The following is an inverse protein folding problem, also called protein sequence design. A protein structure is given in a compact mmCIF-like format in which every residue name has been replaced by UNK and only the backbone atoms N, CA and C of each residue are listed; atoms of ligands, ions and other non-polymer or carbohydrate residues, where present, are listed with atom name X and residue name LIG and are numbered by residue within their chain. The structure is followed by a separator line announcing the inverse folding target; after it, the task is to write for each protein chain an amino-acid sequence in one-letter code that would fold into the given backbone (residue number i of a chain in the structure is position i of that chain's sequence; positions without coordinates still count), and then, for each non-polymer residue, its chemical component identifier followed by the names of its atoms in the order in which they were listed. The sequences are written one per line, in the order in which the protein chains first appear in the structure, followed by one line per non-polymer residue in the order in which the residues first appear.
data_IF_194229997883
#
_entry.id   IF_194229997883
#
_cell.length_a   1.000
_cell.length_b   1.000
_cell.length_c   1.000
_cell.angle_alpha   90.00
_cell.angle_beta   90.00
_cell.angle_gamma   90.00
#
_symmetry.space_group_name_H-M   'P 1'
#
loop_
_entity.id
_entity.type
_entity.pdbx_description
1 polymer ?
#
# COMPACT_ATOMS: atom_id res chain seq x y z
N UNK A 1 -16.29 -42.89 65.77
CA UNK A 1 -16.48 -41.34 66.18
C UNK A 1 -16.99 -40.69 65.06
N UNK A 2 -18.41 -40.35 64.49
CA UNK A 2 -19.50 -39.56 65.45
C UNK A 2 -18.88 -38.32 65.86
N UNK A 3 -19.87 -37.39 64.75
CA UNK A 3 -20.18 -36.11 65.12
C UNK A 3 -20.26 -35.50 63.70
N UNK A 4 -21.64 -35.46 62.98
CA UNK A 4 -22.87 -35.23 63.60
C UNK A 4 -23.47 -33.65 63.42
N UNK A 5 -24.34 -32.79 63.34
CA UNK A 5 -24.80 -31.55 63.57
C UNK A 5 -24.42 -30.48 62.50
N UNK A 6 -24.86 -29.34 62.13
CA UNK A 6 -26.23 -29.06 61.87
C UNK A 6 -26.24 -27.69 60.81
N UNK A 7 -27.53 -27.53 60.30
CA UNK A 7 -29.09 -27.71 60.35
C UNK A 7 -29.84 -27.32 59.06
N UNK A 8 -30.58 -27.77 58.17
CA UNK A 8 -32.37 -27.27 58.02
C UNK A 8 -32.05 -25.98 57.74
N UNK A 9 -33.32 -26.13 56.21
CA UNK A 9 -34.62 -25.33 56.16
C UNK A 9 -35.22 -24.87 56.79
N UNK A 10 -36.59 -24.00 56.44
CA UNK A 10 -37.11 -24.08 55.69
C UNK A 10 -37.53 -22.87 54.69
N UNK A 11 -38.40 -22.94 53.49
CA UNK A 11 -38.98 -21.86 52.49
C UNK A 11 -39.85 -21.15 53.25
N UNK A 12 -40.24 -19.32 52.81
CA UNK A 12 -41.31 -18.74 52.74
C UNK A 12 -41.81 -18.50 51.24
N UNK A 13 -43.09 -18.25 51.07
CA UNK A 13 -43.84 -17.63 49.77
C UNK A 13 -44.94 -16.54 50.35
N UNK A 14 -44.40 -15.45 49.28
CA UNK A 14 -45.30 -14.46 48.99
C UNK A 14 -45.68 -13.10 49.96
N UNK A 15 -45.46 -12.38 49.57
CA UNK A 15 -46.58 -10.85 48.90
C UNK A 15 -46.41 -10.53 47.62
N UNK A 16 -47.87 -10.09 47.15
CA UNK A 16 -47.22 -9.30 46.19
C UNK A 16 -48.15 -7.80 46.37
N UNK A 17 -47.26 -6.55 46.03
CA UNK A 17 -47.81 -5.33 46.08
C UNK A 17 -47.42 -4.25 45.03
N UNK A 18 -48.62 -3.87 44.72
CA UNK A 18 -48.39 -2.74 43.37
C UNK A 18 -48.42 -1.66 44.08
N UNK A 19 -47.43 -0.63 43.48
CA UNK A 19 -47.81 0.69 43.56
C UNK A 19 -46.81 1.41 42.86
N UNK A 20 -47.75 2.34 41.96
CA UNK A 20 -47.07 3.05 41.36
C UNK A 20 -45.83 3.87 40.38
N UNK A 21 -45.70 3.77 39.62
CA UNK A 21 -45.45 4.87 38.67
C UNK A 21 -44.30 5.66 39.12
N UNK A 22 -42.72 5.78 38.28
CA UNK A 22 -41.22 6.42 38.06
C UNK A 22 -41.29 6.40 36.47
N UNK A 23 -41.07 7.20 35.84
CA UNK A 23 -40.81 7.56 34.38
C UNK A 23 -39.03 6.88 34.36
N UNK A 24 -39.10 6.11 33.97
CA UNK A 24 -37.87 5.63 33.14
C UNK A 24 -37.76 6.13 31.75
N UNK A 25 -37.04 7.44 32.04
CA UNK A 25 -36.75 8.09 30.82
C UNK A 25 -36.12 7.21 30.00
N UNK A 26 -36.18 6.55 28.58
CA UNK A 26 -34.97 5.92 28.24
C UNK A 26 -34.34 6.87 27.25
N UNK A 27 -32.85 7.35 27.77
CA UNK A 27 -31.80 8.33 27.08
C UNK A 27 -31.77 7.19 25.65
N UNK A 28 -32.37 7.90 24.84
CA UNK A 28 -31.77 7.46 23.51
C UNK A 28 -30.94 8.45 22.94
N UNK A 29 -29.48 7.36 23.05
CA UNK A 29 -28.43 8.06 22.55
C UNK A 29 -28.14 8.22 21.13
N UNK A 30 -27.85 9.73 21.05
CA UNK A 30 -28.20 10.19 19.24
C UNK A 30 -27.47 9.15 18.37
N UNK A 31 -28.37 8.61 17.65
CA UNK A 31 -27.78 7.92 16.58
C UNK A 31 -26.77 8.46 15.61
N UNK A 32 -25.45 8.39 15.63
CA UNK A 32 -24.54 9.33 14.85
C UNK A 32 -24.97 8.92 13.08
N UNK A 33 -25.37 9.97 12.79
CA UNK A 33 -26.00 9.89 11.32
C UNK A 33 -24.52 9.40 10.14
N UNK A 34 -25.16 8.24 9.90
CA UNK A 34 -23.93 7.19 9.01
C UNK A 34 -23.15 7.78 8.21
N UNK A 35 -22.06 8.01 8.50
CA UNK A 35 -21.47 8.81 7.76
C UNK A 35 -21.31 8.30 6.37
N UNK A 36 -21.36 9.47 5.62
CA UNK A 36 -21.05 9.23 4.17
C UNK A 36 -19.84 8.33 3.83
N UNK A 37 -19.88 7.59 2.49
CA UNK A 37 -18.80 6.43 2.20
C UNK A 37 -17.58 7.53 1.40
N UNK A 38 -16.65 6.97 1.69
CA UNK A 38 -15.55 7.40 0.80
C UNK A 38 -15.81 8.46 -0.64
N UNK A 39 -16.69 7.30 -1.28
CA UNK A 39 -17.09 7.53 -2.21
C UNK A 39 -18.13 8.59 -2.68
N UNK A 40 -18.83 8.39 -1.79
CA UNK A 40 -19.78 9.68 -1.64
C UNK A 40 -19.09 11.47 -1.11
N UNK A 41 -18.25 11.02 0.08
CA UNK A 41 -17.21 12.13 0.06
C UNK A 41 -16.28 12.75 -1.20
N UNK A 42 -15.50 12.03 -1.68
CA UNK A 42 -14.44 11.99 -2.77
C UNK A 42 -14.84 12.40 -3.87
N UNK A 43 -16.36 11.26 -4.22
CA UNK A 43 -16.93 11.89 -5.59
C UNK A 43 -16.12 10.56 -6.62
N UNK A 44 -15.24 9.79 -6.24
CA UNK A 44 -14.72 9.03 -6.55
C UNK A 44 -14.86 7.49 -6.25
N UNK A 45 -15.10 6.77 -8.06
CA UNK A 45 -15.61 4.97 -7.84
C UNK A 45 -14.30 4.23 -6.63
N UNK A 46 -14.97 3.37 -5.88
CA UNK A 46 -14.28 2.69 -4.89
C UNK A 46 -13.03 2.14 -5.33
N UNK A 47 -11.41 2.65 -4.62
CA UNK A 47 -10.15 2.23 -4.66
C UNK A 47 -10.15 1.14 -4.04
N UNK A 48 -9.60 0.04 -4.62
CA UNK A 48 -9.40 -1.16 -3.78
C UNK A 48 -8.49 -0.75 -2.59
N UNK A 49 -7.97 0.45 -2.39
CA UNK A 49 -6.95 0.16 -1.36
C UNK A 49 -7.55 1.79 -0.83
N UNK A 50 -7.51 2.02 0.62
CA UNK A 50 -7.43 3.53 1.09
C UNK A 50 -6.42 4.71 1.19
N UNK A 51 -5.60 4.30 0.41
CA UNK A 51 -4.13 4.89 0.16
C UNK A 51 -4.31 5.91 -0.57
N UNK A 52 -3.72 6.93 0.03
CA UNK A 52 -3.90 8.53 -1.19
C UNK A 52 -2.65 9.18 -2.00
N UNK A 53 -1.79 8.12 -2.07
CA UNK A 53 -0.33 8.61 -3.16
C UNK A 53 -0.75 8.84 -4.17
N UNK A 54 0.07 9.55 -5.33
CA UNK A 54 0.11 9.66 -6.23
C UNK A 54 0.45 8.76 -7.12
N UNK A 55 0.51 7.67 -6.87
CA UNK A 55 0.49 6.44 -7.28
C UNK A 55 -0.73 5.46 -7.53
N UNK A 56 -1.88 5.58 -6.28
CA UNK A 56 -2.55 5.20 -6.29
C UNK A 56 -3.45 5.77 -6.82
N UNK A 57 -3.39 7.25 -7.37
CA UNK A 57 -4.21 7.63 -9.09
C UNK A 57 -4.34 7.47 -10.35
N UNK A 58 -2.62 7.20 -9.96
CA UNK A 58 -2.01 6.31 -10.93
C UNK A 58 -2.48 4.88 -11.71
N UNK A 59 -2.52 3.84 -10.70
CA UNK A 59 -3.58 2.93 -11.33
C UNK A 59 -4.34 2.97 -10.88
N UNK A 60 -5.41 3.66 -10.24
CA UNK A 60 -6.73 4.04 -10.62
C UNK A 60 -6.98 4.48 -12.07
N UNK A 61 -6.39 5.36 -12.46
CA UNK A 61 -6.59 6.40 -13.63
C UNK A 61 -6.08 5.00 -14.92
N UNK A 62 -5.56 4.30 -14.89
CA UNK A 62 -5.06 3.37 -15.64
C UNK A 62 -5.60 1.83 -15.84
N UNK A 63 -6.58 1.75 -14.57
CA UNK A 63 -6.77 0.15 -14.24
C UNK A 63 -5.60 -0.51 -14.20
N UNK A 64 -4.67 -0.54 -13.57
CA UNK A 64 -4.03 -1.00 -12.84
C UNK A 64 -3.93 -1.58 -11.52
N UNK A 65 -4.02 -3.50 -11.74
CA UNK A 65 -4.03 -3.91 -10.18
C UNK A 65 -3.37 -3.62 -8.93
N UNK A 66 -3.99 -3.11 -8.07
CA UNK A 66 -3.18 -2.54 -6.85
C UNK A 66 -2.51 -3.38 -6.12
N UNK A 67 -2.82 -4.80 -6.18
CA UNK A 67 -1.92 -5.51 -5.56
C UNK A 67 -1.93 -6.90 -6.59
N UNK A 68 -1.24 -7.79 -6.44
CA UNK A 68 -1.06 -9.56 -6.80
C UNK A 68 -2.74 -10.04 -6.43
N UNK A 69 -2.89 -10.91 -7.02
CA UNK A 69 -4.22 -11.91 -6.48
C UNK A 69 -3.28 -12.79 -5.46
N UNK A 70 -4.16 -13.63 -4.54
CA UNK A 70 -3.12 -14.14 -3.47
C UNK A 70 -2.90 -15.67 -3.65
N UNK A 71 -2.58 -16.09 -5.16
CA UNK A 71 -1.99 -17.45 -5.56
C UNK A 71 -1.17 -16.87 -6.86
N UNK A 72 -1.17 -15.68 -7.14
CA UNK A 72 -0.34 -14.98 -8.07
C UNK A 72 1.63 -15.09 -7.77
N UNK A 73 2.48 -15.43 -8.35
CA UNK A 73 3.83 -15.18 -8.09
C UNK A 73 3.85 -13.27 -8.47
N UNK A 74 5.22 -12.69 -7.79
CA UNK A 74 5.18 -11.14 -8.33
C UNK A 74 5.67 -10.95 -9.62
N UNK A 75 6.39 -12.31 -10.22
CA UNK A 75 7.03 -12.09 -11.61
C UNK A 75 5.57 -12.45 -12.67
N UNK A 76 4.59 -12.96 -12.26
CA UNK A 76 3.33 -13.07 -12.95
C UNK A 76 2.59 -11.87 -12.90
N UNK A 77 2.76 -11.31 -11.38
CA UNK A 77 1.73 -9.81 -11.37
C UNK A 77 2.63 -9.02 -12.54
N UNK A 78 3.75 -8.92 -12.14
CA UNK A 78 4.68 -7.92 -13.13
C UNK A 78 4.04 -8.07 -14.51
N UNK A 79 4.65 -9.19 -14.99
CA UNK A 79 3.91 -9.24 -16.80
C UNK A 79 2.85 -8.80 -16.93
N UNK A 80 1.75 -8.91 -16.29
CA UNK A 80 0.37 -8.67 -16.08
C UNK A 80 0.29 -7.35 -16.14
N UNK A 81 1.25 -6.66 -15.50
CA UNK A 81 1.17 -5.56 -15.47
C UNK A 81 1.96 -4.49 -16.53
N UNK A 82 2.68 -5.02 -17.22
CA UNK A 82 3.73 -4.79 -18.02
C UNK A 82 2.56 -4.72 -19.42
N UNK A 83 2.26 -5.90 -19.78
CA UNK A 83 1.23 -6.41 -20.77
C UNK A 83 0.28 -5.29 -20.91
N UNK A 84 -0.31 -4.95 -19.99
CA UNK A 84 -1.57 -3.52 -19.27
C UNK A 84 -0.58 -2.12 -20.05
N UNK A 85 0.06 -1.53 -19.14
CA UNK A 85 1.34 -1.01 -19.64
C UNK A 85 1.20 -0.49 -21.24
N UNK A 86 2.06 -1.18 -21.31
CA UNK A 86 2.48 -1.57 -23.36
C UNK A 86 1.41 -1.42 -24.18
N UNK A 87 0.28 -1.84 -23.98
CA UNK A 87 -1.24 -1.98 -24.43
C UNK A 87 -1.50 -0.36 -24.37
N UNK A 88 -1.42 0.16 -23.44
CA UNK A 88 -2.23 1.59 -22.91
C UNK A 88 -0.60 2.59 -23.76
N UNK A 89 0.60 2.15 -23.88
CA UNK A 89 1.82 2.90 -24.45
C UNK A 89 1.19 2.83 -25.75
N UNK A 90 1.10 2.38 -26.77
CA UNK A 90 0.81 1.60 -28.27
C UNK A 90 -0.33 2.18 -28.88
N UNK A 91 -1.39 2.61 -27.64
CA UNK A 91 -2.34 3.48 -27.87
C UNK A 91 -2.44 4.88 -27.34
N UNK A 92 -1.43 5.25 -26.70
CA UNK A 92 -1.12 7.09 -25.92
C UNK A 92 -2.19 7.10 -25.38
N UNK A 93 -2.70 6.39 -24.22
CA UNK A 93 -3.70 6.38 -23.30
C UNK A 93 -3.05 6.33 -22.28
N UNK A 94 -1.61 6.19 -21.20
CA UNK A 94 -0.99 6.57 -20.39
C UNK A 94 -1.73 7.87 -19.55
N UNK A 95 -2.34 7.89 -18.50
CA UNK A 95 -2.63 8.82 -17.48
C UNK A 95 -1.68 8.88 -16.56
N UNK A 96 -1.38 10.00 -16.47
CA UNK A 96 -0.46 10.45 -15.34
C UNK A 96 -1.13 11.94 -14.65
N UNK A 97 -1.78 11.52 -13.09
CA UNK A 97 -1.64 11.86 -12.18
C UNK A 97 -1.03 13.40 -12.36
N UNK A 98 -1.73 14.57 -11.86
CA UNK A 98 -1.07 15.70 -12.08
C UNK A 98 0.52 16.04 -10.86
N UNK A 99 1.17 16.14 -11.35
CA UNK A 99 2.48 16.19 -11.06
C UNK A 99 3.18 15.39 -11.29
N UNK A 100 2.87 13.59 -11.16
CA UNK A 100 3.46 12.76 -11.64
C UNK A 100 4.01 13.23 -13.23
N UNK A 101 5.27 13.27 -13.48
CA UNK A 101 6.08 13.52 -14.49
C UNK A 101 6.32 11.64 -15.30
N UNK A 102 7.04 12.03 -16.48
CA UNK A 102 7.31 10.60 -17.54
C UNK A 102 8.83 9.68 -16.56
N UNK A 103 9.39 10.54 -15.95
CA UNK A 103 10.67 10.07 -14.89
C UNK A 103 10.39 9.08 -13.97
N UNK A 104 8.89 9.46 -13.13
CA UNK A 104 8.36 8.70 -12.28
C UNK A 104 7.99 7.36 -12.81
N UNK A 105 7.09 7.59 -13.94
CA UNK A 105 6.35 7.00 -14.89
C UNK A 105 7.31 5.21 -15.56
N UNK A 106 8.98 5.94 -16.07
CA UNK A 106 9.92 5.07 -16.36
C UNK A 106 10.55 4.50 -14.91
N UNK A 107 10.51 5.38 -13.73
CA UNK A 107 10.63 4.94 -12.40
C UNK A 107 9.72 3.50 -12.13
N UNK A 108 8.68 3.59 -12.39
CA UNK A 108 7.88 2.86 -12.05
C UNK A 108 7.41 1.04 -12.38
N UNK A 109 8.28 1.52 -13.99
CA UNK A 109 8.48 0.31 -15.17
C UNK A 109 9.84 -0.32 -14.43
N UNK A 110 10.90 0.40 -13.87
CA UNK A 110 12.21 0.35 -13.70
C UNK A 110 11.95 -0.24 -12.30
N UNK A 111 11.33 -0.29 -11.33
CA UNK A 111 10.65 -0.95 -10.18
C UNK A 111 10.13 -2.26 -10.26
N UNK A 112 8.95 -2.39 -11.23
CA UNK A 112 8.37 -3.66 -11.18
C UNK A 112 9.10 -4.81 -12.09
N UNK A 113 10.68 -4.22 -13.33
CA UNK A 113 11.41 -5.30 -13.82
C UNK A 113 11.85 -5.98 -12.76
N UNK A 114 11.89 -7.17 -13.21
CA UNK A 114 12.59 -8.36 -12.18
C UNK A 114 13.78 -8.89 -13.72
N UNK A 115 13.37 -9.45 -14.84
CA UNK A 115 14.71 -10.05 -15.09
C UNK A 115 15.24 -8.96 -16.74
N UNK A 116 14.92 -7.85 -16.91
CA UNK A 116 15.54 -7.34 -18.19
C UNK A 116 17.29 -7.35 -17.60
N UNK A 117 17.77 -7.39 -18.76
CA UNK A 117 19.31 -7.46 -18.61
C UNK A 117 20.20 -6.12 -18.37
N UNK A 118 19.41 -4.84 -18.41
CA UNK A 118 19.95 -3.63 -18.81
C UNK A 118 19.29 -2.34 -17.74
N UNK A 119 18.32 -2.50 -17.33
CA UNK A 119 17.54 -1.68 -16.63
C UNK A 119 16.84 -2.62 -15.45
N UNK A 120 17.33 -2.65 -14.74
CA UNK A 120 16.20 -4.05 -13.89
C UNK A 120 16.59 -3.57 -12.68
N UNK A 121 15.31 -2.92 -11.99
CA UNK A 121 14.99 -2.45 -10.32
C UNK A 121 14.90 -3.95 -9.69
N UNK A 122 14.86 -4.86 -9.75
CA UNK A 122 14.33 -6.10 -8.79
C UNK A 122 13.54 -5.99 -7.38
N UNK A 123 13.07 -4.40 -7.69
CA UNK A 123 12.51 -3.91 -6.44
C UNK A 123 11.39 -4.58 -5.92
N UNK A 124 10.62 -4.64 -6.63
CA UNK A 124 9.07 -5.11 -6.35
C UNK A 124 8.85 -6.72 -5.77
N UNK A 125 9.91 -7.26 -5.81
CA UNK A 125 10.42 -9.03 -5.32
C UNK A 125 10.80 -8.70 -3.27
N UNK A 126 10.77 -7.55 -3.14
CA UNK A 126 10.68 -7.16 -1.23
C UNK A 126 9.86 -6.49 -1.06
N UNK A 127 9.39 -5.33 -2.50
CA UNK A 127 8.46 -4.23 -2.02
C UNK A 127 7.24 -4.42 -2.82
N UNK A 128 6.52 -5.36 -2.54
CA UNK A 128 5.44 -5.85 -2.91
C UNK A 128 3.88 -4.62 -2.94
N UNK A 129 3.51 -4.32 -3.99
CA UNK A 129 2.17 -3.56 -4.02
C UNK A 129 1.40 -3.83 -2.88
N UNK A 130 -0.04 -3.88 -2.31
CA UNK A 130 -0.01 -2.29 -2.07
C UNK A 130 0.71 -1.57 -1.13
N UNK A 131 1.38 -1.90 -0.20
CA UNK A 131 2.28 -0.96 0.91
C UNK A 131 3.74 -0.96 0.35
N UNK A 132 3.97 -1.44 -0.85
CA UNK A 132 5.18 -1.44 -0.87
C UNK A 132 6.57 -2.47 0.29
N UNK A 133 5.78 -3.36 0.28
CA UNK A 133 6.67 -4.24 1.41
C UNK A 133 5.64 -5.45 1.29
N UNK A 134 6.52 -6.36 1.63
CA UNK A 134 6.06 -8.48 1.65
C UNK A 134 6.15 -8.62 3.36
N UNK A 135 6.56 -7.41 4.19
CA UNK A 135 7.07 -7.93 5.56
C UNK A 135 7.78 -8.89 6.06
N UNK A 136 8.54 -9.54 4.70
CA UNK A 136 9.33 -10.77 5.44
C UNK A 136 10.27 -10.58 4.93
N UNK A 137 11.48 -11.67 6.28
CA UNK A 137 12.44 -11.05 6.21
C UNK A 137 13.60 -11.43 5.31
N UNK A 138 14.05 -10.53 4.84
CA UNK A 138 15.41 -10.36 3.83
C UNK A 138 16.84 -10.02 4.77
N UNK A 139 17.85 -10.63 3.63
CA UNK A 139 19.09 -10.07 4.07
C UNK A 139 19.93 -9.21 3.11
N UNK A 140 20.71 -7.94 3.56
CA UNK A 140 20.81 -7.20 2.41
C UNK A 140 22.60 -7.69 2.10
N UNK A 141 23.29 -8.38 3.11
CA UNK A 141 24.56 -9.36 2.38
C UNK A 141 24.54 -10.29 3.48
N UNK A 142 25.31 -11.26 2.93
CA UNK A 142 24.96 -12.48 3.73
C UNK A 142 25.33 -12.17 5.61
N UNK A 143 26.46 -11.35 5.76
CA UNK A 143 26.70 -11.43 6.76
C UNK A 143 25.82 -10.38 7.90
N UNK A 144 25.00 -9.91 6.95
CA UNK A 144 23.32 -8.73 8.16
C UNK A 144 22.63 -9.88 8.93
N UNK A 145 21.82 -9.61 9.64
CA UNK A 145 20.74 -10.41 10.17
C UNK A 145 19.86 -9.48 9.45
N UNK A 146 18.67 -10.68 9.07
CA UNK A 146 17.69 -10.44 8.44
C UNK A 146 16.66 -9.42 9.00
N UNK A 147 16.26 -8.17 8.28
CA UNK A 147 15.10 -7.94 8.33
C UNK A 147 14.08 -7.74 7.96
N UNK A 148 12.82 -7.46 8.63
CA UNK A 148 11.48 -7.16 7.53
C UNK A 148 11.64 -5.89 6.49
N UNK A 149 11.23 -6.29 5.35
CA UNK A 149 11.21 -5.21 4.74
C UNK A 149 10.03 -3.90 4.68
N UNK A 150 10.99 -2.75 4.81
CA UNK A 150 9.95 -1.84 5.06
C UNK A 150 9.28 -1.13 4.16
N UNK A 151 7.93 -0.29 4.36
CA UNK A 151 7.05 0.18 3.32
C UNK A 151 8.13 1.27 3.15
N UNK A 152 7.51 1.53 1.52
CA UNK A 152 7.89 2.51 0.88
C UNK A 152 7.10 3.62 0.80
N UNK A 153 6.24 4.01 1.62
CA UNK A 153 4.94 3.98 1.73
C UNK A 153 5.28 5.78 2.45
N UNK A 154 5.18 6.98 2.42
CA UNK A 154 5.54 7.93 3.29
C UNK A 154 7.00 8.43 3.66
N UNK A 155 7.91 8.16 2.79
CA UNK A 155 9.07 8.29 2.73
C UNK A 155 9.54 9.66 3.48
N UNK A 156 9.15 10.70 2.35
CA UNK A 156 9.13 11.90 3.12
C UNK A 156 8.57 12.43 4.27
N UNK A 157 7.49 11.74 4.88
CA UNK A 157 7.04 11.86 6.08
C UNK A 157 7.90 10.94 7.36
N UNK A 158 8.81 10.43 6.76
CA UNK A 158 10.10 9.81 8.01
C UNK A 158 11.45 10.45 7.45
N UNK A 159 11.63 11.23 6.20
CA UNK A 159 12.90 12.37 6.39
C UNK A 159 13.71 11.48 5.59
N UNK A 160 13.16 10.41 4.78
CA UNK A 160 14.50 9.54 3.86
C UNK A 160 15.29 10.32 3.37
N UNK A 161 16.09 9.88 3.23
CA UNK A 161 17.20 10.27 2.13
C UNK A 161 17.24 9.19 1.44
N UNK A 162 16.16 9.69 -0.17
CA UNK A 162 16.13 8.18 -1.24
C UNK A 162 17.72 8.33 -1.74
N UNK A 163 18.08 9.26 -2.32
CA UNK A 163 19.21 9.31 -2.87
C UNK A 163 20.69 8.37 -2.50
N UNK A 164 20.63 8.47 -1.19
CA UNK A 164 21.53 8.02 -0.47
C UNK A 164 20.88 6.46 0.01
N UNK A 165 20.03 6.09 0.31
CA UNK A 165 18.93 4.89 0.17
C UNK A 165 19.50 4.20 -0.77
N UNK A 166 18.63 4.56 -2.03
CA UNK A 166 19.19 3.58 -3.30
C UNK A 166 20.96 3.94 -3.80
N UNK A 167 21.36 4.54 -3.40
CA UNK A 167 23.19 4.40 -3.70
C UNK A 167 23.28 3.21 -2.60
N UNK A 168 23.47 2.95 -1.47
CA UNK A 168 23.60 1.76 -0.33
C UNK A 168 22.78 0.49 -0.83
N UNK A 169 22.12 0.58 -1.87
CA UNK A 169 21.35 -0.25 -1.95
C UNK A 169 22.23 -1.22 -3.32
N UNK A 170 22.12 0.06 -4.33
CA UNK A 170 23.43 -0.50 -5.85
C UNK A 170 24.76 -0.75 -4.67
N UNK A 171 25.40 -0.67 -4.10
CA UNK A 171 26.37 -0.85 -3.50
C UNK A 171 26.29 -2.29 -2.92
N UNK A 172 25.07 -2.22 -2.20
CA UNK A 172 24.98 -4.13 -1.54
C UNK A 172 24.61 -4.94 -2.96
N UNK A 173 24.07 -4.63 -3.77
CA UNK A 173 23.79 -4.98 -4.83
C UNK A 173 25.04 -5.93 -5.57
N UNK A 174 26.18 -4.70 -5.93
CA UNK A 174 27.96 -5.09 -5.83
C UNK A 174 28.72 -6.29 -4.99
N UNK A 175 28.00 -6.60 -3.64
CA UNK A 175 28.89 -7.44 -3.22
C UNK A 175 29.05 -8.80 -3.44
N UNK A 176 29.92 -9.48 -3.55
CA UNK A 176 30.08 -10.81 -3.91
C UNK A 176 29.16 -11.75 -3.21
N UNK A 177 28.83 -11.21 -1.91
CA UNK A 177 27.82 -12.19 -0.72
C UNK A 177 26.37 -11.23 -1.22
N UNK A 178 26.34 -11.01 -2.14
CA UNK A 178 24.78 -10.56 -2.21
C UNK A 178 23.62 -11.79 -2.44
N UNK A 179 22.81 -11.61 -1.91
CA UNK A 179 21.69 -12.81 -2.37
C UNK A 179 21.04 -12.50 -3.76
N UNK A 180 20.43 -13.38 -4.22
CA UNK A 180 20.19 -14.03 -5.57
C UNK A 180 19.25 -12.65 -6.21
N UNK A 181 18.09 -12.14 -5.04
CA UNK A 181 17.52 -10.97 -5.39
C UNK A 181 18.23 -9.72 -5.66
N UNK A 182 19.02 -9.16 -4.72
CA UNK A 182 20.10 -8.15 -5.16
C UNK A 182 21.06 -8.22 -5.86
N UNK A 183 21.59 -9.21 -6.52
CA UNK A 183 22.76 -9.44 -7.61
C UNK A 183 21.43 -9.42 -8.89
N UNK A 184 20.38 -9.71 -8.81
CA UNK A 184 19.83 -9.38 -10.38
C UNK A 184 19.39 -7.89 -10.60
N UNK A 185 19.66 -6.38 -9.73
CA UNK A 185 19.64 -5.64 -9.61
C UNK A 185 20.76 -4.83 -10.82
N UNK A 186 20.52 -4.10 -11.75
CA UNK A 186 21.26 -3.82 -13.01
C UNK A 186 20.49 -2.44 -13.01
N UNK A 187 21.32 -1.15 -12.44
CA UNK A 187 20.95 -0.29 -12.44
C UNK A 187 22.04 1.05 -12.71
N UNK A 188 21.39 2.01 -13.96
CA UNK A 188 23.20 3.03 -14.01
C UNK A 188 22.27 4.36 -13.35
N UNK A 189 22.90 5.96 -13.53
CA UNK A 189 22.63 6.17 -13.03
C UNK A 189 21.30 7.58 -13.51
N UNK A 190 20.89 7.06 -14.70
CA UNK A 190 19.35 7.23 -15.14
C UNK A 190 18.42 6.85 -14.50
N UNK A 191 18.24 5.24 -14.39
CA UNK A 191 17.33 4.10 -13.60
C UNK A 191 17.35 4.73 -12.11
N UNK A 192 18.25 5.18 -11.29
CA UNK A 192 18.54 5.67 -10.37
C UNK A 192 17.45 7.59 -9.93
N UNK A 193 17.53 8.12 -11.13
CA UNK A 193 17.08 9.42 -10.76
C UNK A 193 15.48 9.01 -11.64
N UNK A 194 14.89 8.22 -12.19
CA UNK A 194 13.64 7.63 -12.57
C UNK A 194 13.18 7.10 -10.57
N UNK A 195 13.91 6.04 -10.65
CA UNK A 195 13.51 5.57 -9.28
C UNK A 195 13.40 6.25 -8.27
N UNK A 196 13.90 7.45 -8.30
CA UNK A 196 14.08 8.86 -7.01
C UNK A 196 12.55 9.31 -7.18
N UNK A 197 12.22 9.60 -8.25
CA UNK A 197 10.73 10.52 -9.08
C UNK A 197 9.67 9.67 -9.28
N UNK A 198 9.63 8.46 -9.27
CA UNK A 198 8.63 7.67 -8.55
C UNK A 198 8.55 7.01 -7.01
N UNK A 199 9.59 7.11 -6.37
CA UNK A 199 9.17 6.62 -5.17
C UNK A 199 8.76 8.26 -4.35
N UNK A 200 8.93 9.17 -4.99
CA UNK A 200 8.09 10.55 -4.48
C UNK A 200 6.86 10.40 -4.42
N UNK A 201 6.43 9.53 -5.61
CA UNK A 201 5.09 9.63 -5.77
C UNK A 201 4.18 8.90 -4.46
N UNK A 202 5.13 8.09 -3.71
CA UNK A 202 4.44 6.70 -2.92
C UNK A 202 4.00 7.53 -1.29
N UNK A 203 4.02 8.93 -1.51
CA UNK A 203 3.73 9.31 -0.34
C UNK A 203 2.25 10.42 -0.42
N UNK A 204 1.42 10.05 1.04
CA UNK A 204 0.05 10.13 0.33
C UNK A 204 -0.43 11.62 1.37
N UNK A 205 -1.34 12.14 -0.04
CA UNK A 205 -1.90 13.75 0.28
C UNK A 205 -3.45 13.27 1.04
N UNK A 206 -3.90 14.42 1.30
CA UNK A 206 -5.23 14.38 1.75
C UNK A 206 -6.58 14.28 0.60
N UNK A 207 -7.77 13.95 1.51
CA UNK A 207 -8.82 13.41 0.09
C UNK A 207 -9.24 14.49 -0.96
N UNK A 208 -8.57 15.64 -0.87
CA UNK A 208 -9.26 17.01 -1.76
C UNK A 208 -8.11 17.11 -2.37
N UNK A 209 -6.78 16.71 -1.82
CA UNK A 209 -5.65 16.71 -2.99
C UNK A 209 -5.19 15.82 -3.84
N UNK A 210 -5.71 14.59 -3.33
CA UNK A 210 -6.41 13.08 -4.21
C UNK A 210 -7.34 13.15 -5.22
N UNK A 211 -8.27 14.06 -5.02
CA UNK A 211 -9.07 14.43 -5.83
C UNK A 211 -8.20 15.18 -7.10
N UNK A 212 -7.75 16.09 -6.71
CA UNK A 212 -7.13 16.96 -7.69
C UNK A 212 -6.31 16.51 -8.71
N UNK A 213 -5.54 15.35 -8.38
CA UNK A 213 -5.00 14.33 -8.80
C UNK A 213 -5.24 13.31 -10.37
N UNK A 214 -6.38 13.15 -9.65
CA UNK A 214 -7.40 12.18 -10.78
C UNK A 214 -8.09 13.46 -11.73
N UNK A 215 -8.45 14.20 -11.23
CA UNK A 215 -9.39 14.86 -12.11
C UNK A 215 -8.28 15.96 -13.35
N UNK A 216 -7.25 16.50 -12.84
CA UNK A 216 -6.34 16.94 -13.68
C UNK A 216 -4.81 16.63 -14.39
N UNK A 217 -5.50 14.87 -14.72
CA UNK A 217 -4.40 14.03 -15.11
C UNK A 217 -4.65 14.70 -16.60
N UNK A 218 -3.42 14.32 -16.87
CA UNK A 218 -2.61 14.22 -18.07
C UNK A 218 -2.39 13.13 -18.99
N UNK A 219 -2.53 13.25 -20.19
CA UNK A 219 -1.99 11.54 -21.13
C UNK A 219 -0.89 12.25 -21.26
N UNK A 220 -0.01 10.71 -20.91
CA UNK A 220 1.64 10.89 -21.23
C UNK A 220 1.68 10.71 -22.88
N UNK A 221 2.39 11.54 -23.82
CA UNK A 221 2.49 11.97 -25.20
C UNK A 221 3.85 10.81 -25.21
N UNK A 222 3.11 9.30 -25.90
CA UNK A 222 4.52 8.59 -26.16
C UNK A 222 4.89 8.66 -27.78
N UNK A 223 5.21 9.98 -28.56
CA UNK A 223 5.23 10.11 -29.70
C UNK A 223 6.67 10.75 -29.78
N UNK A 224 7.32 11.02 -28.57
CA UNK A 224 8.84 11.74 -28.39
C UNK A 224 9.92 11.00 -27.87
N UNK A 225 10.11 9.85 -27.90
CA UNK A 225 10.38 8.65 -27.86
C UNK A 225 12.00 8.44 -28.60
#
# INVERSE_FOLDING_TARGET
MIRICTSIWPCFIGIIALATGALIGSETKPNKSPEKSIEQKTKIHRLDTQERAPYDAFTYLNRIPAKADEDEDIVDFTARVYSRLANQEGRILIKLPQGMTREAYLGYKIFLSTDAKVSNGNCVTCHAPDKFTDLKLHKLNGDSPPRPTPSLRNLAKRKVDLAKALQAKLAAAKSPNAPKAYRNIHLNKMDLTHLESFLKQLNDVDDKAFRELILNAKILNTLLD
#
